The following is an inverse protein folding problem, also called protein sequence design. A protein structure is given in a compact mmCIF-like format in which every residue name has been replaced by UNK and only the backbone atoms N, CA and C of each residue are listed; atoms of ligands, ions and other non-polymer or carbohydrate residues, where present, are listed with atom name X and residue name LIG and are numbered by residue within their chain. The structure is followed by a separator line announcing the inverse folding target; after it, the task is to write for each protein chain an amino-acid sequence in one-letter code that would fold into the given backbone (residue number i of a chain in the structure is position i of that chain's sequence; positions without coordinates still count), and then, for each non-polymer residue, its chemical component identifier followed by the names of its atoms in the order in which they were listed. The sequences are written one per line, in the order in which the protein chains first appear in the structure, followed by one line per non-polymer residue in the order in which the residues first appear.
data_IF_093417121055
#
_entry.id   IF_093417121055
#
_cell.length_a   1.000
_cell.length_b   1.000
_cell.length_c   1.000
_cell.angle_alpha   90.00
_cell.angle_beta   90.00
_cell.angle_gamma   90.00
#
_symmetry.space_group_name_H-M   'P 1'
#
loop_
_entity.id
_entity.type
_entity.pdbx_description
1 polymer ?
#
# COMPACT_ATOMS: atom_id res chain seq x y z
N UNK A 1 9.29 -3.80 1.46
CA UNK A 1 7.87 -3.76 0.86
C UNK A 1 6.83 -2.53 1.18
N UNK A 2 6.53 -2.26 0.07
CA UNK A 2 5.58 -1.24 0.45
C UNK A 2 4.32 -1.72 0.50
N UNK A 3 3.15 -1.11 1.42
CA UNK A 3 1.70 -1.14 1.73
C UNK A 3 1.21 -0.22 1.08
N UNK A 4 1.58 0.56 0.43
CA UNK A 4 1.35 1.73 -0.65
C UNK A 4 2.50 2.45 -1.02
N UNK A 5 2.34 2.47 -2.38
CA UNK A 5 3.24 3.19 -3.19
C UNK A 5 2.70 4.59 -2.88
N UNK A 6 3.59 5.63 -3.38
CA UNK A 6 3.71 7.79 -3.15
C UNK A 6 2.27 7.54 -3.83
N UNK A 7 1.88 7.46 -4.73
CA UNK A 7 0.97 7.82 -5.47
C UNK A 7 -0.36 7.57 -5.24
N UNK A 8 -0.66 6.31 -4.35
CA UNK A 8 -0.98 5.26 -3.71
C UNK A 8 -1.85 6.48 -2.84
N UNK A 9 -0.62 6.38 -1.78
CA UNK A 9 -0.49 7.16 -0.45
C UNK A 9 -1.01 8.39 -0.40
N UNK A 10 -0.42 9.19 -1.46
CA UNK A 10 -1.12 10.64 -1.66
C UNK A 10 -2.59 10.69 -2.45
N UNK A 11 -2.98 9.69 -3.30
CA UNK A 11 -4.70 9.72 -3.38
C UNK A 11 -5.56 9.15 -2.09
N UNK A 12 -4.89 7.57 -1.32
CA UNK A 12 -5.54 7.52 -0.34
C UNK A 12 -5.63 8.88 1.14
N UNK A 13 -4.79 9.74 0.69
CA UNK A 13 -4.55 11.14 2.12
C UNK A 13 -5.53 11.93 1.58
N UNK A 14 -5.77 11.96 -0.06
CA UNK A 14 -6.64 13.04 -0.28
C UNK A 14 -8.14 13.05 0.43
N UNK A 15 -8.49 11.47 0.32
CA UNK A 15 -10.06 10.82 0.43
C UNK A 15 -9.98 11.37 1.92
N UNK A 16 -9.37 11.57 2.81
CA UNK A 16 -9.03 12.36 3.98
C UNK A 16 -9.72 13.20 4.51
N UNK A 17 -9.33 13.93 3.42
CA UNK A 17 -9.96 15.73 3.28
C UNK A 17 -8.77 16.86 3.82
N UNK A 18 -7.27 16.42 3.52
CA UNK A 18 -6.56 16.96 4.00
C UNK A 18 -5.95 17.69 2.55
N UNK A 19 -5.95 19.28 3.10
CA UNK A 19 -5.70 20.07 1.72
C UNK A 19 -4.48 19.94 1.54
N UNK A 20 -3.40 19.86 1.99
CA UNK A 20 -2.31 19.68 1.09
C UNK A 20 -1.30 18.48 1.62
N UNK A 21 -0.43 17.69 0.67
CA UNK A 21 0.65 16.66 0.58
C UNK A 21 1.87 17.38 0.56
N UNK A 22 2.87 17.43 1.67
CA UNK A 22 3.79 17.79 1.14
C UNK A 22 5.05 16.44 0.90
N UNK A 23 5.95 15.89 0.33
CA UNK A 23 6.91 14.95 -0.25
C UNK A 23 8.51 15.77 0.23
N UNK A 24 8.70 15.24 1.20
CA UNK A 24 9.90 15.78 1.85
C UNK A 24 10.97 14.73 0.89
N UNK A 25 11.94 15.64 0.19
CA UNK A 25 13.06 13.61 -0.16
C UNK A 25 13.75 13.74 1.02
N UNK A 26 14.19 12.57 1.24
CA UNK A 26 15.24 12.13 2.64
C UNK A 26 16.04 12.00 2.17
N UNK A 27 17.18 13.22 1.81
CA UNK A 27 18.68 13.81 1.63
C UNK A 27 19.28 13.60 2.93
N UNK A 28 20.68 13.21 2.36
CA UNK A 28 21.61 12.95 3.76
C UNK A 28 21.68 14.09 4.69
N UNK A 29 21.54 15.18 4.23
CA UNK A 29 21.44 16.53 5.01
C UNK A 29 20.26 16.45 5.90
N UNK A 30 18.65 16.43 5.40
CA UNK A 30 17.46 15.90 5.77
C UNK A 30 17.56 15.30 7.50
N UNK A 31 18.86 13.33 7.03
CA UNK A 31 18.97 12.97 7.86
C UNK A 31 20.17 12.93 8.90
N UNK A 32 20.46 13.81 8.50
CA UNK A 32 21.63 14.06 9.90
C UNK A 32 21.38 15.48 10.84
N UNK A 33 19.37 15.99 10.60
CA UNK A 33 18.93 16.70 11.22
C UNK A 33 18.54 16.17 12.88
N UNK A 34 18.83 16.82 13.98
CA UNK A 34 18.31 16.79 15.20
C UNK A 34 17.07 17.06 15.37
N UNK A 35 16.30 16.24 15.99
CA UNK A 35 14.49 16.87 16.11
C UNK A 35 14.42 17.66 16.15
N UNK A 36 14.91 18.56 16.89
CA UNK A 36 14.81 20.21 17.36
C UNK A 36 15.33 20.72 15.94
N UNK A 37 16.24 20.81 15.17
CA UNK A 37 16.93 21.25 13.83
C UNK A 37 15.53 20.85 12.98
N UNK A 38 15.02 19.85 12.62
CA UNK A 38 13.96 19.32 11.96
C UNK A 38 12.79 19.75 12.09
N UNK A 39 12.34 19.66 13.42
CA UNK A 39 11.26 20.81 13.58
C UNK A 39 11.38 22.37 13.62
N UNK A 40 12.29 22.85 13.58
CA UNK A 40 12.85 24.40 13.28
C UNK A 40 12.44 24.63 11.47
N UNK A 41 12.34 23.49 10.79
CA UNK A 41 12.91 23.49 9.35
C UNK A 41 11.08 23.57 8.94
N UNK A 42 10.42 22.88 9.93
CA UNK A 42 8.96 22.66 9.10
C UNK A 42 8.13 23.86 9.90
N UNK A 43 8.83 24.18 10.85
CA UNK A 43 8.72 25.83 12.00
C UNK A 43 8.72 27.23 10.34
N UNK A 44 9.76 27.20 10.41
CA UNK A 44 10.49 28.48 9.35
C UNK A 44 10.21 28.21 7.53
N UNK A 45 10.40 26.88 6.89
CA UNK A 45 9.60 26.85 5.75
C UNK A 45 8.53 26.62 5.26
N UNK A 46 8.17 25.29 6.68
CA UNK A 46 6.40 24.75 6.30
C UNK A 46 5.42 25.86 6.72
N UNK A 47 6.10 26.62 7.86
CA UNK A 47 5.17 27.12 8.46
C UNK A 47 4.09 26.72 9.67
N UNK A 48 4.53 25.31 9.60
CA UNK A 48 4.03 24.45 11.25
C UNK A 48 4.29 25.14 11.94
N UNK A 49 2.25 24.95 12.47
CA UNK A 49 2.21 25.70 13.54
C UNK A 49 1.49 24.81 14.62
N UNK A 50 1.13 23.75 14.62
CA UNK A 50 0.89 22.17 15.47
C UNK A 50 1.47 21.50 14.66
N UNK A 51 2.40 20.35 15.35
CA UNK A 51 2.75 18.82 15.54
C UNK A 51 2.42 17.74 15.71
N UNK A 52 1.51 17.24 15.26
CA UNK A 52 0.90 15.56 15.43
C UNK A 52 2.07 14.63 15.39
N UNK A 53 2.23 14.30 16.35
CA UNK A 53 3.22 12.68 16.74
C UNK A 53 2.61 11.42 17.30
N UNK A 54 2.72 10.25 16.53
CA UNK A 54 2.40 9.10 16.86
C UNK A 54 2.66 8.50 18.40
N UNK A 55 2.12 7.72 18.85
CA UNK A 55 2.97 7.51 20.45
C UNK A 55 4.48 6.43 19.98
N UNK A 56 4.54 6.07 19.18
CA UNK A 56 5.49 5.24 19.19
C UNK A 56 6.42 5.85 18.17
N UNK A 57 6.23 6.75 17.16
CA UNK A 57 6.99 7.65 16.47
C UNK A 57 8.08 8.40 17.14
N UNK A 58 9.69 8.27 16.56
CA UNK A 58 10.37 9.38 16.95
C UNK A 58 11.26 9.23 15.62
N UNK A 59 11.70 10.76 15.77
CA UNK A 59 12.37 11.48 14.66
C UNK A 59 13.29 12.57 15.00
N UNK A 60 14.75 12.65 14.05
CA UNK A 60 16.05 13.16 14.33
C UNK A 60 16.83 11.95 14.17
N UNK A 61 18.68 12.72 13.85
CA UNK A 61 19.36 11.91 13.89
C UNK A 61 19.46 10.51 14.31
N UNK A 62 19.62 10.95 15.67
CA UNK A 62 19.94 9.75 16.99
C UNK A 62 18.64 8.94 17.73
N UNK A 63 17.46 9.41 17.24
CA UNK A 63 16.07 9.12 17.73
C UNK A 63 16.14 8.94 19.54
N UNK A 64 16.33 9.45 20.05
CA UNK A 64 17.39 9.70 21.29
C UNK A 64 15.90 10.84 22.59
N UNK A 65 15.46 11.27 21.60
CA UNK A 65 14.11 12.25 22.25
C UNK A 65 12.61 11.64 22.52
N UNK A 66 12.28 11.95 23.78
CA UNK A 66 11.19 11.27 23.81
C UNK A 66 9.45 12.51 23.32
N UNK A 67 8.88 12.34 23.73
CA UNK A 67 7.85 13.66 23.34
C UNK A 67 7.89 14.26 24.91
N UNK A 68 8.39 14.15 25.94
CA UNK A 68 8.50 15.62 26.71
C UNK A 68 9.58 16.30 25.90
N UNK A 69 10.59 15.60 25.13
CA UNK A 69 11.69 16.81 24.48
C UNK A 69 10.87 17.56 23.16
N UNK A 70 10.07 16.75 22.20
CA UNK A 70 9.30 17.26 21.41
C UNK A 70 8.36 18.51 21.47
N UNK A 71 7.49 18.51 22.75
CA UNK A 71 6.84 19.13 23.45
C UNK A 71 7.56 20.52 23.98
N UNK A 72 9.13 20.28 24.67
CA UNK A 72 10.00 21.76 24.94
C UNK A 72 10.30 22.31 23.77
N UNK A 73 11.15 21.46 22.89
CA UNK A 73 11.38 22.39 21.56
C UNK A 73 10.32 22.99 21.06
N UNK A 74 8.92 22.45 20.78
CA UNK A 74 7.26 23.02 20.25
C UNK A 74 7.38 24.50 21.10
N UNK A 75 7.89 24.31 22.03
CA UNK A 75 7.29 25.43 22.95
C UNK A 75 8.63 26.65 22.57
N UNK A 76 9.37 25.92 22.79
CA UNK A 76 10.76 27.14 22.09
C UNK A 76 10.86 27.44 20.60
N UNK A 77 10.11 27.06 19.50
CA UNK A 77 9.46 27.28 18.52
C UNK A 77 8.77 27.83 18.40
N UNK A 78 7.80 27.93 19.11
CA UNK A 78 6.01 28.75 19.07
C UNK A 78 5.14 27.68 18.49
N UNK A 79 5.36 26.16 18.65
CA UNK A 79 4.11 25.13 18.04
C UNK A 79 3.80 24.10 19.00
N UNK A 80 2.70 23.38 18.77
CA UNK A 80 1.79 22.76 19.38
C UNK A 80 2.51 21.60 19.39
N UNK A 81 2.96 21.09 20.22
CA UNK A 81 2.77 19.31 20.03
C UNK A 81 1.95 18.68 20.57
N UNK A 82 1.25 17.71 19.59
CA UNK A 82 -0.16 16.74 20.20
C UNK A 82 0.28 14.98 19.66
N UNK A 83 0.03 14.53 20.81
CA UNK A 83 0.46 13.28 20.79
C UNK A 83 -0.73 12.40 20.25
N UNK A 84 -0.67 11.77 19.07
CA UNK A 84 -2.21 10.92 18.63
C UNK A 84 -1.61 9.29 19.30
N UNK A 85 -2.82 8.95 19.70
CA UNK A 85 -3.22 8.08 20.74
C UNK A 85 -3.26 6.52 19.70
N UNK A 86 -2.51 5.41 19.92
CA UNK A 86 -2.49 4.49 19.44
C UNK A 86 -3.87 4.02 18.80
N UNK A 87 -4.58 3.43 17.64
CA UNK A 87 -5.76 2.77 17.25
C UNK A 87 -5.89 1.42 17.49
N UNK A 88 -6.10 0.74 18.19
CA UNK A 88 -6.09 -0.69 18.18
C UNK A 88 -7.45 -0.84 18.11
N UNK A 89 -7.86 -1.95 17.17
CA UNK A 89 -9.31 -2.75 16.35
C UNK A 89 -9.38 -4.37 17.15
N UNK A 90 -10.02 -4.33 18.33
CA UNK A 90 -10.59 -5.93 18.77
C UNK A 90 -9.10 -6.44 19.68
N UNK A 91 -8.67 -5.40 20.31
CA UNK A 91 -7.29 -6.01 20.98
C UNK A 91 -6.20 -6.33 19.96
N UNK A 92 -5.96 -5.99 18.86
CA UNK A 92 -4.55 -5.89 18.37
C UNK A 92 -4.31 -4.80 17.86
N UNK A 93 -3.16 -4.46 17.97
CA UNK A 93 -2.39 -3.10 17.58
C UNK A 93 -2.01 -2.83 16.27
N UNK A 94 -2.77 -1.87 15.79
CA UNK A 94 -2.87 -1.68 14.16
C UNK A 94 -1.27 -1.07 13.97
N UNK A 95 -0.62 -1.67 13.12
CA UNK A 95 0.62 -1.64 12.74
C UNK A 95 0.88 -1.95 11.07
N UNK A 96 2.16 -1.10 10.78
CA UNK A 96 2.12 -1.63 9.12
C UNK A 96 2.87 -2.97 8.96
N UNK A 97 3.28 -3.47 9.93
CA UNK A 97 4.41 -4.86 10.09
C UNK A 97 3.26 -6.00 10.46
N UNK A 98 2.16 -5.50 11.08
CA UNK A 98 1.31 -6.77 11.25
C UNK A 98 0.27 -6.62 9.97
N UNK A 99 -0.14 -5.50 9.36
CA UNK A 99 -0.56 -5.48 8.08
C UNK A 99 -0.12 -6.72 7.19
N UNK A 100 1.44 -5.81 6.81
CA UNK A 100 2.18 -6.50 6.22
C UNK A 100 2.12 -8.47 6.30
N UNK A 101 1.88 -9.08 7.28
CA UNK A 101 1.91 -10.37 7.74
C UNK A 101 0.81 -10.88 7.47
N UNK A 102 -0.49 -10.40 7.78
CA UNK A 102 -1.90 -10.50 7.22
C UNK A 102 -2.10 -10.93 5.70
N UNK A 103 -1.11 -9.76 5.27
CA UNK A 103 -1.27 -10.08 3.72
C UNK A 103 -0.66 -10.60 2.96
N UNK A 104 0.99 -11.49 3.95
CA UNK A 104 1.98 -12.36 3.02
C UNK A 104 1.25 -13.96 3.56
N UNK A 105 -0.06 -13.74 4.41
CA UNK A 105 -0.59 -15.41 5.25
C UNK A 105 -1.78 -14.84 3.96
N UNK A 106 -2.56 -14.28 3.23
CA UNK A 106 -3.30 -13.61 2.64
C UNK A 106 -4.92 -13.62 2.68
N UNK A 107 -4.14 -13.33 4.79
CA UNK A 107 -5.98 -12.88 5.17
C UNK A 107 -6.07 -11.21 4.72
N UNK A 108 -6.58 -11.08 3.42
CA UNK A 108 -6.79 -9.80 3.34
C UNK A 108 -7.85 -9.14 3.70
N UNK A 109 -9.01 -9.65 3.90
CA UNK A 109 -10.05 -9.70 5.12
C UNK A 109 -9.66 -9.22 6.43
N UNK A 110 -8.70 -9.67 7.34
CA UNK A 110 -8.61 -8.70 8.18
C UNK A 110 -7.58 -7.75 7.81
N UNK A 111 -6.42 -7.96 7.02
CA UNK A 111 -5.75 -6.24 6.44
C UNK A 111 -6.63 -5.48 6.09
N UNK A 112 -8.23 -5.57 5.43
CA UNK A 112 -9.06 -4.84 5.32
C UNK A 112 -9.47 -3.77 6.58
N UNK A 113 -9.69 -4.70 7.36
CA UNK A 113 -10.12 -4.09 8.51
C UNK A 113 -8.98 -3.37 9.59
N UNK A 114 -7.92 -3.97 9.40
CA UNK A 114 -7.06 -2.65 9.75
C UNK A 114 -6.51 -1.75 8.87
N UNK A 115 -6.94 -1.75 7.88
CA UNK A 115 -6.40 -0.78 6.96
C UNK A 115 -7.51 0.53 6.77
N UNK A 116 -8.89 -0.01 7.11
CA UNK A 116 -9.49 0.93 7.54
C UNK A 116 -10.63 1.42 5.27
N UNK A 117 -9.75 -0.03 4.58
CA UNK A 117 -10.06 0.00 3.17
C UNK A 117 -9.92 -1.04 2.62
N UNK A 118 -10.45 -1.79 1.70
CA UNK A 118 -9.57 -2.97 1.19
C UNK A 118 -8.79 -2.88 0.25
N UNK A 119 -7.08 -3.77 0.33
CA UNK A 119 -5.80 -3.75 -0.42
C UNK A 119 -6.03 -3.84 -1.53
N UNK A 120 -5.65 -3.27 -2.27
CA UNK A 120 -5.28 -3.38 -3.57
C UNK A 120 -4.27 -3.13 -4.69
N UNK A 121 -4.15 -4.08 -5.78
CA UNK A 121 -3.02 -3.59 -6.62
C UNK A 121 -3.13 -2.87 -7.70
N UNK A 122 -2.45 -1.77 -7.93
CA UNK A 122 -2.63 -0.99 -9.39
C UNK A 122 -1.26 -1.79 -9.89
N UNK A 123 -1.66 -1.24 -11.17
CA UNK A 123 -0.77 -2.19 -12.55
C UNK A 123 -0.94 -1.66 -13.62
N UNK A 124 -0.33 -2.28 -15.25
CA UNK A 124 -0.82 -1.75 -16.29
C UNK A 124 -1.03 -3.61 -16.62
N UNK A 125 -1.74 -3.47 -17.32
CA UNK A 125 -2.36 -4.66 -18.32
C UNK A 125 -1.07 -5.27 -19.22
N UNK A 126 -0.66 -6.36 -19.37
CA UNK A 126 0.59 -6.57 -20.29
C UNK A 126 0.06 -7.63 -20.92
N UNK A 127 0.52 -8.07 -21.90
CA UNK A 127 0.39 -9.38 -23.00
C UNK A 127 1.63 -10.31 -21.94
N UNK A 128 0.35 -11.36 -22.43
CA UNK A 128 0.44 -12.83 -21.46
C UNK A 128 0.38 -13.83 -22.76
N UNK A 129 0.75 -15.24 -22.04
CA UNK A 129 0.36 -16.16 -23.02
C UNK A 129 -0.70 -16.68 -24.09
N UNK A 130 -1.50 -15.56 -23.19
CA UNK A 130 -3.13 -16.12 -23.98
C UNK A 130 -3.77 -17.75 -23.56
N UNK A 131 -3.05 -18.36 -22.63
CA UNK A 131 -3.87 -19.82 -22.45
C UNK A 131 -5.05 -19.93 -22.05
N UNK A 132 -5.53 -18.68 -21.31
CA UNK A 132 -6.66 -18.82 -20.63
C UNK A 132 -7.89 -18.23 -21.59
N UNK A 133 -7.09 -17.94 -22.72
CA UNK A 133 -8.24 -17.41 -24.07
C UNK A 133 -8.98 -18.93 -24.93
N UNK A 134 -7.79 -19.61 -24.93
CA UNK A 134 -8.28 -20.81 -25.52
C UNK A 134 -9.07 -21.58 -24.73
N UNK A 135 -8.75 -21.72 -23.54
CA UNK A 135 -10.16 -22.34 -22.52
C UNK A 135 -10.99 -21.75 -22.07
N UNK A 136 -11.77 -20.84 -22.99
CA UNK A 136 -12.85 -20.23 -22.26
C UNK A 136 -13.13 -19.04 -21.14
N UNK A 137 -11.54 -19.02 -21.01
CA UNK A 137 -11.52 -17.59 -19.72
C UNK A 137 -10.50 -17.06 -19.80
N UNK A 138 -10.73 -15.78 -20.86
CA UNK A 138 -9.27 -14.71 -20.84
C UNK A 138 -9.56 -14.03 -20.04
N UNK A 139 -7.78 -14.35 -19.38
CA UNK A 139 -7.10 -13.42 -18.44
C UNK A 139 -6.30 -12.62 -18.74
N UNK A 140 -6.58 -10.97 -18.05
CA UNK A 140 -5.88 -10.19 -18.04
C UNK A 140 -4.06 -9.82 -17.16
N UNK A 141 -3.40 -10.06 -17.69
CA UNK A 141 -1.51 -9.94 -16.81
C UNK A 141 -2.01 -8.74 -16.37
N UNK A 142 -1.70 -8.68 -14.63
CA UNK A 142 -1.44 -7.47 -14.40
C UNK A 142 0.17 -7.18 -13.91
N UNK A 143 0.77 -6.30 -14.27
CA UNK A 143 1.95 -6.07 -14.24
C UNK A 143 1.84 -4.54 -12.81
N UNK A 144 2.33 -5.00 -11.82
CA UNK A 144 2.08 -3.94 -10.99
C UNK A 144 3.75 -3.20 -10.89
N UNK A 145 3.23 -1.83 -11.72
CA UNK A 145 3.97 -0.64 -11.69
C UNK A 145 4.67 -0.40 -10.52
N UNK A 146 5.22 -0.78 -9.48
CA UNK A 146 6.29 -0.52 -8.34
C UNK A 146 7.23 -1.96 -7.93
N UNK A 147 7.98 -1.49 -8.16
CA UNK A 147 8.84 -3.38 -7.67
C UNK A 147 8.49 -3.69 -6.07
N UNK A 148 8.37 -2.60 -5.29
CA UNK A 148 8.12 -2.47 -3.95
C UNK A 148 7.10 -2.46 -3.03
N UNK A 149 6.48 -2.96 -4.24
CA UNK A 149 4.72 -2.84 -4.00
C UNK A 149 4.77 -4.14 -2.98
N UNK A 150 3.89 -4.64 -2.27
CA UNK A 150 3.48 -5.72 -1.21
C UNK A 150 2.40 -6.44 -2.44
N UNK A 151 2.71 -7.89 -2.98
CA UNK A 151 1.88 -8.30 -3.54
C UNK A 151 1.19 -9.76 -2.39
N UNK A 152 0.20 -9.79 -2.19
CA UNK A 152 -0.11 -10.91 -0.63
C UNK A 152 0.02 -12.31 -1.59
N UNK A 153 -0.31 -12.89 -0.72
CA UNK A 153 0.05 -14.42 -1.01
C UNK A 153 -0.50 -14.86 -2.05
N UNK A 154 -0.01 -16.49 -2.33
CA UNK A 154 -0.30 -16.86 -3.39
C UNK A 154 -1.77 -17.66 -3.44
N UNK A 155 -2.47 -17.71 -4.42
CA UNK A 155 -4.13 -18.10 -4.51
C UNK A 155 -4.62 -17.31 -5.28
N UNK A 156 -6.26 -17.12 -5.05
CA UNK A 156 -7.23 -17.04 -5.91
C UNK A 156 -8.13 -15.54 -4.93
N UNK A 157 -8.20 -14.93 -5.49
CA UNK A 157 -9.07 -13.69 -4.52
C UNK A 157 -10.27 -13.26 -5.35
N UNK A 158 -11.11 -12.93 -4.48
CA UNK A 158 -12.63 -12.20 -5.47
C UNK A 158 -11.84 -10.72 -5.51
N UNK A 159 -12.01 -10.35 -6.61
CA UNK A 159 -11.94 -8.65 -6.69
C UNK A 159 -12.57 -8.02 -7.27
N UNK A 160 -12.79 -6.79 -6.82
CA UNK A 160 -13.33 -5.67 -7.70
C UNK A 160 -12.34 -4.97 -8.98
N UNK A 161 -12.78 -4.75 -9.85
CA UNK A 161 -11.57 -4.30 -11.09
C UNK A 161 -12.08 -2.86 -11.66
N UNK A 162 -11.13 -2.02 -11.39
CA UNK A 162 -11.55 -1.12 -11.77
C UNK A 162 -10.55 -0.36 -13.05
N UNK A 163 -11.43 -0.14 -14.05
CA UNK A 163 -10.62 0.30 -15.54
C UNK A 163 -11.03 1.87 -15.81
N UNK A 164 -10.01 2.73 -15.25
CA UNK A 164 -10.62 3.96 -14.88
C UNK A 164 -11.70 4.32 -13.96
N UNK A 165 -13.15 4.88 -14.83
CA UNK A 165 -13.90 5.11 -13.80
C UNK A 165 -15.09 3.43 -13.94
N UNK A 166 -14.63 2.89 -15.04
CA UNK A 166 -15.69 1.56 -14.75
C UNK A 166 -15.39 0.18 -13.63
N UNK A 167 -16.43 -0.41 -13.31
CA UNK A 167 -16.19 -0.97 -11.98
C UNK A 167 -16.61 -2.53 -12.58
N UNK A 168 -16.05 -3.27 -12.79
CA UNK A 168 -16.19 -5.10 -12.75
C UNK A 168 -16.05 -5.63 -11.63
N UNK A 169 -16.21 -6.65 -11.72
CA UNK A 169 -16.30 -8.02 -10.62
C UNK A 169 -15.38 -8.97 -11.48
N UNK A 170 -14.47 -9.77 -10.43
CA UNK A 170 -13.69 -10.58 -11.40
C UNK A 170 -12.97 -11.85 -10.37
N UNK A 171 -12.29 -12.34 -10.65
CA UNK A 171 -11.39 -13.23 -9.68
C UNK A 171 -9.42 -12.83 -10.34
N UNK A 172 -8.91 -13.06 -9.15
CA UNK A 172 -7.96 -12.31 -9.43
C UNK A 172 -6.34 -13.70 -8.89
N UNK A 173 -5.87 -14.16 -9.85
CA UNK A 173 -5.05 -14.97 -9.09
C UNK A 173 -3.57 -14.52 -9.23
N UNK A 174 -3.09 -14.86 -7.81
CA UNK A 174 -1.62 -14.48 -7.68
C UNK A 174 -0.74 -16.50 -7.91
N UNK A 175 0.17 -16.53 -8.21
CA UNK A 175 1.41 -18.12 -8.26
C UNK A 175 2.50 -17.93 -9.41
N UNK A 176 3.24 -18.86 -9.09
CA UNK A 176 4.15 -18.96 -9.95
C UNK A 176 3.77 -19.57 -11.57
N UNK A 177 4.40 -19.63 -12.30
CA UNK A 177 4.34 -20.40 -13.29
C UNK A 177 5.58 -20.92 -14.05
N UNK A 178 5.81 -22.61 -14.36
CA UNK A 178 6.67 -22.63 -14.92
C UNK A 178 7.36 -22.06 -16.45
N UNK A 179 8.45 -21.40 -16.41
CA UNK A 179 8.81 -20.61 -17.84
C UNK A 179 9.44 -21.76 -18.40
N UNK A 180 9.94 -21.69 -19.85
CA UNK A 180 10.16 -22.57 -20.70
C UNK A 180 11.68 -22.46 -20.30
N UNK A 181 12.51 -21.64 -19.87
CA UNK A 181 13.72 -20.87 -19.18
C UNK A 181 14.20 -21.36 -17.87
N UNK A 182 13.57 -22.76 -17.50
CA UNK A 182 13.87 -23.41 -15.98
C UNK A 182 14.20 -21.90 -14.64
N UNK A 183 12.97 -21.05 -15.32
CA UNK A 183 12.63 -19.70 -14.00
C UNK A 183 10.76 -19.78 -13.75
N UNK A 184 10.87 -19.89 -12.40
CA UNK A 184 9.23 -19.65 -12.14
C UNK A 184 9.39 -17.97 -11.83
N UNK A 185 8.58 -17.51 -12.94
CA UNK A 185 7.84 -16.44 -12.47
C UNK A 185 6.46 -16.35 -11.79
N UNK A 186 6.68 -14.97 -10.70
CA UNK A 186 5.56 -15.05 -10.41
C UNK A 186 4.17 -14.10 -10.90
N UNK A 187 3.57 -14.37 -11.03
CA UNK A 187 2.06 -13.55 -12.48
C UNK A 187 1.01 -13.17 -11.80
N UNK A 188 0.39 -12.46 -11.93
CA UNK A 188 -0.63 -11.57 -11.59
C UNK A 188 -1.85 -11.58 -12.30
N UNK A 189 -2.84 -12.77 -12.75
CA UNK A 189 -3.86 -13.11 -13.71
C UNK A 189 -5.65 -12.73 -12.74
N UNK A 190 -5.72 -11.60 -13.90
CA UNK A 190 -7.56 -11.49 -13.19
C UNK A 190 -8.06 -11.65 -14.74
N UNK A 191 -9.20 -12.62 -14.17
CA UNK A 191 -10.58 -12.92 -15.03
C UNK A 191 -11.28 -11.80 -14.59
N UNK A 192 -11.81 -11.16 -15.29
CA UNK A 192 -13.45 -9.79 -15.40
C UNK A 192 -14.39 -11.09 -16.00
N UNK A 193 -15.44 -10.77 -14.91
CA UNK A 193 -16.78 -11.54 -15.43
C UNK A 193 -17.68 -10.87 -16.63
N UNK A 194 -18.28 -11.70 -17.57
CA UNK A 194 -19.01 -10.95 -18.34
C UNK A 194 -18.54 -9.74 -18.86
N UNK A 195 -16.85 -9.90 -19.19
CA UNK A 195 -16.05 -8.89 -20.30
C UNK A 195 -15.35 -9.31 -20.89
N UNK A 196 -15.49 -8.50 -22.91
CA UNK A 196 -14.84 -9.43 -23.88
C UNK A 196 -14.47 -7.48 -24.06
N UNK A 197 -13.47 -6.90 -24.03
CA UNK A 197 -12.79 -5.96 -24.38
C UNK A 197 -11.09 -5.71 -24.50
N UNK A 198 -10.94 -5.66 -25.74
CA UNK A 198 -9.19 -5.14 -25.36
C UNK A 198 -8.45 -4.14 -24.58
N UNK A 199 -8.13 -4.26 -23.72
CA UNK A 199 -7.73 -3.71 -22.51
C UNK A 199 -5.65 -3.62 -21.83
N UNK A 200 -5.53 -4.25 -23.15
CA UNK A 200 -3.71 -4.24 -23.01
C UNK A 200 -3.14 -2.51 -23.12
N UNK A 201 -2.27 -2.33 -22.31
CA UNK A 201 -1.39 -1.27 -22.02
C UNK A 201 -2.13 -0.11 -21.36
N UNK A 202 -3.44 -0.62 -20.76
CA UNK A 202 -4.86 -0.05 -19.93
C UNK A 202 -4.08 0.24 -18.31
N UNK A 203 -4.00 0.95 -17.24
CA UNK A 203 -4.15 1.15 -16.22
C UNK A 203 -5.28 0.39 -15.36
N UNK A 204 -5.00 -0.61 -14.67
CA UNK A 204 -6.08 -1.59 -13.80
C UNK A 204 -5.94 -1.42 -12.40
N UNK A 205 -6.96 -1.38 -11.77
CA UNK A 205 -6.74 -1.37 -10.50
C UNK A 205 -7.48 -2.46 -9.77
N UNK A 206 -7.24 -3.61 -8.84
CA UNK A 206 -8.05 -4.52 -7.76
C UNK A 206 -7.71 -4.58 -6.63
N UNK A 207 -9.02 -4.36 -6.31
CA UNK A 207 -9.53 -4.42 -4.75
C UNK A 207 -9.72 -5.95 -4.19
N UNK A 208 -8.88 -6.27 -3.55
CA UNK A 208 -9.07 -7.73 -2.81
C UNK A 208 -9.97 -7.69 -1.72
N UNK A 209 -11.19 -8.58 -1.66
CA UNK A 209 -12.04 -8.50 -1.11
C UNK A 209 -12.16 -10.43 -0.30
N UNK A 210 -11.32 -11.10 -0.89
CA UNK A 210 -11.44 -12.52 0.12
C UNK A 210 -10.38 -13.15 0.34
N UNK A 211 -10.04 -13.78 1.19
CA UNK A 211 -8.97 -14.36 1.47
C UNK A 211 -9.06 -15.45 0.42
N UNK A 212 -7.49 -16.21 0.20
CA UNK A 212 -7.09 -16.76 -1.10
C UNK A 212 -7.82 -17.98 -0.93
N UNK A 213 -8.67 -18.63 -2.00
CA UNK A 213 -8.58 -20.05 -1.67
C UNK A 213 -7.16 -20.71 -2.03
N UNK A 214 -7.80 -22.15 -1.37
CA UNK A 214 -5.90 -22.90 -1.82
C UNK A 214 -5.94 -23.44 -3.08
N UNK A 215 -5.09 -23.31 -4.01
CA UNK A 215 -4.90 -23.69 -5.22
C UNK A 215 -5.22 -25.41 -4.80
N UNK A 216 -5.82 -26.01 -5.64
CA UNK A 216 -5.73 -27.50 -5.98
C UNK A 216 -4.44 -27.35 -6.50
N UNK A 217 -3.30 -27.96 -5.95
CA UNK A 217 -2.08 -28.33 -6.02
C UNK A 217 -2.13 -29.87 -6.30
N UNK A 218 -3.25 -30.72 -6.52
CA UNK A 218 -3.46 -32.08 -7.00
C UNK A 218 -4.09 -32.10 -7.87
N UNK A 219 -2.69 -32.09 -9.42
CA UNK A 219 -2.59 -32.53 -10.59
C UNK A 219 -1.33 -32.21 -11.39
#
# INVERSE_FOLDING_TARGET
ELLTTCDEKTALLADTGIDNCIMLDFTPDLARLSAKQFMAVLKGDYQVQALVIGYDHRFGHNRSEDFDDYVRYGQELGMEVILAQAYSNNEMTVSSSAIRHLLLEGDVSEAANCLGYHFFLNGTVVNGYHVGRKIGFPTANLCVNDPEKLVPADGVYAVNVFLGEAKHTGMLSIGYRPTLNNGLDRSIEVHIFHFDADIYDQPMRCLLYTSPSPRDISG
#
